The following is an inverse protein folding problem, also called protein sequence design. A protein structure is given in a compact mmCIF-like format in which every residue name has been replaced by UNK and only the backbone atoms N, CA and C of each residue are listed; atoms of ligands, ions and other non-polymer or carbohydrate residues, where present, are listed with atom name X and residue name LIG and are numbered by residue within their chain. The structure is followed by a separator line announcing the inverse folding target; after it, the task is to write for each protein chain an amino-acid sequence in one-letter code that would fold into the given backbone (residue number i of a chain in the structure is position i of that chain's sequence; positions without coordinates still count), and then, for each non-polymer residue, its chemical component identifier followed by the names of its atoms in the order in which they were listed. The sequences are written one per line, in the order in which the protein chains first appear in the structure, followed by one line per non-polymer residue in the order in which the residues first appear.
data_IF_846098194005
#
_entry.id   IF_846098194005
#
_cell.length_a   1.000
_cell.length_b   1.000
_cell.length_c   1.000
_cell.angle_alpha   90.00
_cell.angle_beta   90.00
_cell.angle_gamma   90.00
#
_symmetry.space_group_name_H-M   'P 1'
#
loop_
_entity.id
_entity.type
_entity.pdbx_description
1 polymer ?
#
# COMPACT_ATOMS: atom_id res chain seq x y z
N UNK A 1 -8.51 1.94 -7.31
CA UNK A 1 -7.91 0.80 -6.87
C UNK A 1 -7.98 0.22 -5.79
N UNK A 2 -7.87 0.92 -4.05
CA UNK A 2 -8.19 0.33 -3.16
C UNK A 2 -9.71 -0.23 -3.08
N UNK A 3 -10.90 0.69 -3.62
CA UNK A 3 -12.20 0.39 -3.07
C UNK A 3 -12.54 -1.18 -3.98
N UNK A 4 -12.03 -1.14 -5.00
CA UNK A 4 -12.03 -2.47 -5.93
C UNK A 4 -11.60 -3.70 -5.26
N UNK A 5 -10.67 -3.94 -4.42
CA UNK A 5 -10.23 -4.72 -3.34
C UNK A 5 -11.65 -5.40 -2.82
N UNK A 6 -12.42 -4.51 -2.12
CA UNK A 6 -13.76 -5.20 -1.53
C UNK A 6 -14.36 -6.28 -2.40
N UNK A 7 -14.11 -5.88 -3.75
CA UNK A 7 -14.92 -6.87 -4.96
C UNK A 7 -14.14 -8.04 -5.36
N UNK A 8 -13.11 -8.43 -4.79
CA UNK A 8 -12.44 -9.33 -5.34
C UNK A 8 -13.11 -10.77 -4.84
N UNK A 9 -13.06 -11.43 -5.85
CA UNK A 9 -13.75 -13.05 -5.18
C UNK A 9 -12.76 -13.58 -4.43
N UNK A 10 -13.63 -14.28 -3.68
CA UNK A 10 -12.61 -15.23 -2.51
C UNK A 10 -11.21 -15.89 -2.90
N UNK A 11 -11.39 -16.58 -4.36
CA UNK A 11 -10.38 -17.19 -4.66
C UNK A 11 -9.40 -16.15 -4.93
N UNK A 12 -9.68 -14.85 -5.59
CA UNK A 12 -8.39 -13.55 -5.64
C UNK A 12 -7.79 -13.32 -4.30
N UNK A 13 -9.07 -13.37 -3.43
CA UNK A 13 -8.88 -12.66 -1.61
C UNK A 13 -7.55 -13.91 -0.78
N UNK A 14 -7.52 -15.13 -1.53
CA UNK A 14 -7.10 -16.47 -0.84
C UNK A 14 -6.13 -16.08 -1.64
N UNK A 15 -5.79 -15.76 -2.78
CA UNK A 15 -4.16 -15.79 -3.75
C UNK A 15 -3.58 -14.47 -2.83
N UNK A 16 -4.27 -13.57 -2.94
CA UNK A 16 -3.45 -12.31 -2.37
C UNK A 16 -3.22 -12.18 -1.24
N UNK A 17 -3.75 -13.07 -0.09
CA UNK A 17 -3.20 -13.66 1.25
C UNK A 17 -1.79 -14.08 1.33
N UNK A 18 -1.83 -14.90 0.13
CA UNK A 18 -0.54 -15.56 0.31
C UNK A 18 0.88 -14.57 -0.40
N UNK A 19 0.75 -13.63 -1.35
CA UNK A 19 1.63 -12.84 -1.41
C UNK A 19 1.62 -11.83 -0.34
N UNK A 20 0.42 -11.18 0.61
CA UNK A 20 0.97 -10.78 2.00
C UNK A 20 1.53 -11.66 3.01
N UNK A 21 1.78 -13.08 2.97
CA UNK A 21 2.15 -13.65 3.73
C UNK A 21 3.84 -13.76 3.90
N UNK A 22 4.11 -13.50 2.23
CA UNK A 22 5.92 -13.61 2.19
C UNK A 22 6.30 -12.14 2.49
N UNK A 23 5.30 -11.30 1.83
CA UNK A 23 5.46 -9.46 2.12
C UNK A 23 5.77 -9.44 3.49
N UNK A 24 5.18 -10.18 4.58
CA UNK A 24 5.08 -9.98 5.92
C UNK A 24 5.90 -10.89 6.42
N UNK A 25 6.71 -11.42 5.30
CA UNK A 25 8.32 -12.28 6.27
C UNK A 25 7.71 -13.59 6.75
N UNK A 26 6.46 -13.69 6.84
CA UNK A 26 5.74 -14.98 7.45
C UNK A 26 5.93 -16.77 7.61
N UNK A 27 6.60 -17.05 5.96
CA UNK A 27 6.68 -17.79 5.64
C UNK A 27 8.23 -18.52 5.79
N UNK A 28 8.87 -17.78 6.67
CA UNK A 28 10.08 -18.34 7.13
C UNK A 28 11.26 -18.47 6.08
N UNK A 29 11.24 -18.08 5.15
CA UNK A 29 12.30 -18.64 3.88
C UNK A 29 12.76 -17.47 3.15
N UNK A 30 14.44 -17.88 4.08
CA UNK A 30 15.40 -15.98 3.79
C UNK A 30 15.72 -15.92 2.57
N UNK A 31 15.68 -16.73 1.17
CA UNK A 31 15.45 -16.42 0.21
C UNK A 31 14.37 -15.70 -0.05
N UNK A 32 13.20 -16.11 -0.38
CA UNK A 32 11.65 -14.84 -0.35
C UNK A 32 12.03 -13.50 0.51
N UNK A 33 12.02 -13.67 1.30
CA UNK A 33 12.28 -12.71 2.29
C UNK A 33 13.78 -11.36 1.69
N UNK A 34 14.90 -12.08 1.09
CA UNK A 34 15.79 -11.00 0.43
C UNK A 34 15.58 -11.07 -0.55
N UNK A 35 14.60 -11.28 -1.49
CA UNK A 35 14.00 -11.19 -2.98
C UNK A 35 12.96 -10.16 -2.42
N UNK A 36 11.98 -10.32 -1.62
CA UNK A 36 11.33 -9.41 -1.47
C UNK A 36 11.85 -7.81 -0.58
N UNK A 37 12.62 -7.60 0.65
CA UNK A 37 13.75 -6.78 0.64
C UNK A 37 14.12 -5.58 -0.46
N UNK A 38 15.12 -6.68 -1.39
CA UNK A 38 15.56 -6.41 -2.72
C UNK A 38 14.70 -5.32 -3.31
N UNK A 39 13.28 -5.96 -3.39
CA UNK A 39 12.20 -5.61 -4.55
C UNK A 39 11.57 -4.26 -3.78
N UNK A 40 11.32 -4.17 -2.53
CA UNK A 40 11.06 -3.12 -1.91
C UNK A 40 11.40 -2.26 -1.62
N UNK A 41 12.58 -2.44 -1.42
CA UNK A 41 14.14 -0.98 -2.07
C UNK A 41 13.63 -0.23 -3.24
N UNK A 42 13.43 -0.91 -4.47
CA UNK A 42 13.12 -0.52 -5.76
C UNK A 42 11.74 0.33 -6.09
N UNK A 43 10.94 0.17 -4.43
CA UNK A 43 9.32 0.08 -4.92
C UNK A 43 9.09 2.08 -4.23
N UNK A 44 10.17 2.58 -3.14
CA UNK A 44 9.94 3.67 -3.07
C UNK A 44 10.37 4.66 -3.65
N UNK A 45 11.41 4.31 -4.71
CA UNK A 45 12.29 5.33 -4.85
C UNK A 45 11.42 5.82 -6.59
N UNK A 46 11.03 4.32 -6.55
CA UNK A 46 9.62 4.64 -8.07
C UNK A 46 8.08 5.54 -7.66
N UNK A 47 7.99 4.86 -6.53
CA UNK A 47 6.32 5.88 -6.00
C UNK A 47 6.76 7.28 -5.92
N UNK A 48 8.47 7.49 -5.15
CA UNK A 48 8.41 8.93 -5.46
C UNK A 48 8.36 9.62 -6.36
N UNK A 49 9.13 9.06 -7.43
CA UNK A 49 9.33 9.52 -9.10
C UNK A 49 8.19 9.79 -9.20
N UNK A 50 7.12 8.61 -9.42
CA UNK A 50 5.99 8.68 -9.94
C UNK A 50 4.58 10.48 -9.16
N UNK A 51 4.74 10.43 -7.74
CA UNK A 51 4.01 10.92 -6.96
C UNK A 51 4.67 12.93 -7.11
N UNK A 52 6.26 12.90 -6.94
CA UNK A 52 6.76 13.95 -7.27
C UNK A 52 6.23 15.18 -7.95
N UNK A 53 5.51 15.12 -9.01
CA UNK A 53 5.22 15.69 -9.95
C UNK A 53 3.61 16.50 -9.35
N UNK A 54 3.08 15.59 -8.13
CA UNK A 54 1.84 16.07 -7.81
C UNK A 54 1.84 16.51 -6.29
N UNK A 55 3.50 16.49 -5.76
CA UNK A 55 3.89 17.32 -4.55
C UNK A 55 4.68 18.41 -4.49
N UNK A 56 4.55 19.25 -5.83
CA UNK A 56 5.39 20.23 -5.93
C UNK A 56 5.47 21.42 -4.73
N UNK A 57 4.77 21.53 -3.41
CA UNK A 57 4.96 22.60 -2.62
C UNK A 57 4.97 21.68 -1.20
N UNK A 58 4.96 20.92 -1.62
CA UNK A 58 5.24 19.34 -0.35
C UNK A 58 6.57 19.53 0.47
N UNK A 59 6.95 20.44 1.61
CA UNK A 59 8.07 20.19 2.43
C UNK A 59 7.52 18.39 2.58
N UNK A 60 8.54 17.97 3.22
CA UNK A 60 9.08 16.44 3.36
C UNK A 60 8.38 15.35 2.19
N UNK A 61 8.68 16.01 1.25
CA UNK A 61 7.80 14.95 -0.09
C UNK A 61 7.94 13.33 -0.13
N UNK A 62 9.26 12.78 0.57
CA UNK A 62 9.70 11.56 1.13
C UNK A 62 8.70 11.25 2.01
N UNK A 63 8.32 11.95 3.21
CA UNK A 63 7.50 11.33 4.37
C UNK A 63 6.04 11.34 3.98
N UNK A 64 5.63 12.13 2.95
CA UNK A 64 4.48 12.19 2.42
C UNK A 64 4.19 11.07 1.45
N UNK A 65 5.09 10.24 0.87
CA UNK A 65 5.17 9.11 0.22
C UNK A 65 5.14 7.96 1.01
N UNK A 66 6.15 7.98 1.98
CA UNK A 66 6.21 6.78 3.12
C UNK A 66 4.94 6.37 3.60
N UNK A 67 4.49 7.61 3.87
CA UNK A 67 2.97 8.03 5.10
C UNK A 67 1.77 6.90 4.27
N UNK A 68 1.57 7.50 2.80
CA UNK A 68 0.78 7.49 1.57
C UNK A 68 0.79 5.61 1.64
N UNK A 69 2.14 5.20 1.48
CA UNK A 69 2.61 3.36 0.94
C UNK A 69 2.17 3.29 2.91
N UNK A 70 2.64 3.42 3.89
CA UNK A 70 1.87 2.67 4.48
C UNK A 70 0.45 2.55 4.86
N UNK A 71 -0.24 4.08 4.77
CA UNK A 71 -1.99 3.69 4.71
C UNK A 71 -2.51 2.45 3.28
N UNK A 72 -1.89 2.84 2.35
CA UNK A 72 -2.88 2.04 1.34
C UNK A 72 -2.14 0.38 1.61
N UNK A 73 -0.63 -0.12 2.51
CA UNK A 73 -0.51 -1.34 2.77
C UNK A 73 -1.83 -1.75 4.06
N UNK A 74 -1.88 -0.84 5.10
CA UNK A 74 -3.34 -1.05 6.31
C UNK A 74 -4.58 -0.96 5.59
N UNK A 75 -4.44 -0.52 4.28
CA UNK A 75 -6.13 -0.61 4.35
C UNK A 75 -6.30 -2.12 2.82
N UNK A 76 -4.91 -2.73 2.35
CA UNK A 76 -4.85 -3.77 1.76
C UNK A 76 -5.18 -4.69 2.66
N UNK A 77 -4.42 -4.47 3.67
CA UNK A 77 -4.09 -5.23 5.18
C UNK A 77 -6.12 -6.02 5.50
N UNK A 78 -6.41 -4.40 5.62
CA UNK A 78 -7.71 -4.79 6.68
C UNK A 78 -8.56 -5.33 5.47
N UNK A 79 -8.85 -5.05 4.28
CA UNK A 79 -9.88 -5.73 2.77
C UNK A 79 -9.44 -7.18 2.32
N UNK A 80 -8.17 -7.34 1.98
CA UNK A 80 -7.55 -9.12 2.30
C UNK A 80 -7.78 -9.55 3.15
N UNK A 81 -7.02 -9.31 4.28
CA UNK A 81 -6.59 -10.08 5.26
C UNK A 81 -7.93 -10.11 6.39
N UNK A 82 -8.05 -8.91 6.80
CA UNK A 82 -9.19 -9.23 8.10
C UNK A 82 -10.85 -9.49 7.06
N UNK A 83 -10.88 -9.37 5.75
CA UNK A 83 -11.98 -9.65 4.92
C UNK A 83 -12.97 -8.20 5.78
N UNK A 84 -12.34 -7.24 5.76
CA UNK A 84 -13.15 -6.12 5.92
C UNK A 84 -13.47 -5.33 4.55
N UNK A 85 -14.99 -4.96 4.80
CA UNK A 85 -15.17 -3.73 4.01
C UNK A 85 -15.08 -2.67 4.39
N UNK A 86 -14.35 -1.61 3.31
CA UNK A 86 -14.11 -0.27 3.69
C UNK A 86 -14.76 0.78 2.42
N UNK A 87 -15.39 1.54 2.97
CA UNK A 87 -15.96 2.23 2.40
C UNK A 87 -15.63 3.39 1.83
N UNK A 88 -15.79 3.24 0.14
CA UNK A 88 -15.24 4.91 -0.81
C UNK A 88 -15.17 5.88 0.06
N UNK A 89 -15.79 6.71 0.49
CA UNK A 89 -15.84 7.51 1.59
C UNK A 89 -14.64 7.66 2.09
N UNK A 90 -14.64 6.77 3.14
CA UNK A 90 -13.57 6.36 4.17
C UNK A 90 -11.72 6.15 3.82
N UNK A 91 -12.08 5.73 2.59
CA UNK A 91 -10.92 5.24 1.77
C UNK A 91 -10.55 6.49 1.21
N UNK A 92 -11.17 7.22 0.60
CA UNK A 92 -11.02 9.17 0.06
C UNK A 92 -10.11 10.08 1.36
N UNK A 93 -10.74 9.78 2.43
CA UNK A 93 -11.03 10.93 3.07
C UNK A 93 -9.35 10.56 3.87
N UNK A 94 -9.04 9.40 4.22
CA UNK A 94 -7.85 8.67 4.70
C UNK A 94 -6.73 9.10 3.93
N UNK A 95 -6.91 8.90 2.63
CA UNK A 95 -5.85 9.39 1.72
C UNK A 95 -5.63 10.83 1.70
N UNK A 96 -6.79 11.72 1.77
CA UNK A 96 -7.07 13.09 1.62
C UNK A 96 -6.27 14.18 2.63
N UNK A 97 -6.20 13.30 3.90
CA UNK A 97 -5.38 14.29 4.70
C UNK A 97 -4.38 13.78 4.90
N UNK A 98 -3.91 12.66 4.53
CA UNK A 98 -1.73 12.51 3.81
C UNK A 98 -1.54 13.53 2.82
N UNK A 99 -2.38 13.79 2.02
CA UNK A 99 -2.75 14.49 0.64
C UNK A 99 -2.57 15.88 0.95
N UNK A 100 -3.55 16.46 1.67
CA UNK A 100 -3.93 18.00 1.95
C UNK A 100 -3.36 19.19 1.82
N UNK A 101 -1.63 18.82 1.88
CA UNK A 101 -0.90 19.70 1.71
C UNK A 101 -0.16 19.92 0.33
N UNK A 102 -0.67 18.72 -0.29
CA UNK A 102 -0.61 18.90 -1.29
C UNK A 102 -0.65 19.27 -2.31
N UNK A 103 -0.14 19.89 -3.60
CA UNK A 103 -0.83 20.63 -4.78
C UNK A 103 -0.43 20.25 -6.03
#
# INVERSE_FOLDING_TARGET
FIYGLNDLSDYDKQVYRLGIKVYLSFDGDEELKKVMDDWEKTVFPRHLRLLKPYLTDADHEEAIVRTLVHLLETMIINIIVKNRHMAEEEIREEIAIVLRNCK
#
